data_IF_899585616751
#
_entry.id   IF_899585616751
#
_cell.length_a   1.000
_cell.length_b   1.000
_cell.length_c   1.000
_cell.angle_alpha   90.00
_cell.angle_beta   90.00
_cell.angle_gamma   90.00
#
_symmetry.space_group_name_H-M   'P 1'
#
loop_
_entity.id
_entity.type
_entity.pdbx_description
1 polymer ?
#
# COMPACT_ATOMS: atom_id res chain seq x y z
N UNK A 1 15.72 -7.87 21.26
CA UNK A 1 16.12 -6.34 20.28
C UNK A 1 14.74 -6.56 19.04
N UNK A 2 14.27 -4.84 19.07
CA UNK A 2 13.40 -4.64 18.16
C UNK A 2 13.87 -3.94 17.11
N UNK A 3 13.59 -3.92 15.87
CA UNK A 3 13.98 -3.13 14.47
C UNK A 3 13.19 -1.91 14.61
N UNK A 4 13.48 -0.90 14.57
CA UNK A 4 13.58 0.58 14.28
C UNK A 4 12.45 0.29 12.93
N UNK A 5 11.27 0.92 13.07
CA UNK A 5 10.38 0.72 11.38
C UNK A 5 9.92 2.21 11.20
N UNK A 6 10.16 3.06 9.95
CA UNK A 6 9.05 4.23 10.14
C UNK A 6 9.09 4.15 8.54
N UNK A 7 8.14 4.63 8.12
CA UNK A 7 7.12 4.77 6.83
C UNK A 7 7.52 6.41 6.07
N UNK A 8 7.62 6.55 5.23
CA UNK A 8 8.21 7.72 4.08
C UNK A 8 6.95 7.66 3.09
N UNK A 9 6.11 8.68 3.34
CA UNK A 9 5.12 8.91 2.38
C UNK A 9 5.38 10.34 1.43
N UNK A 10 5.41 10.02 0.03
CA UNK A 10 5.19 11.12 -1.14
C UNK A 10 3.89 10.77 -2.16
N UNK A 11 3.37 11.53 -2.04
CA UNK A 11 1.91 12.13 -3.33
C UNK A 11 1.65 10.80 -2.85
N UNK A 12 1.43 10.28 -3.79
CA UNK A 12 0.42 8.69 -3.92
C UNK A 12 1.13 7.57 -3.49
N UNK A 13 2.37 7.62 -2.80
CA UNK A 13 3.31 6.30 -3.07
C UNK A 13 3.59 6.10 -1.41
N UNK A 14 3.89 4.65 -0.68
CA UNK A 14 4.24 4.39 1.07
C UNK A 14 5.38 3.53 0.32
N UNK A 15 6.55 3.80 1.42
CA UNK A 15 7.93 2.79 1.40
C UNK A 15 8.05 2.46 2.82
N UNK A 16 8.00 1.62 3.35
CA UNK A 16 8.11 0.88 4.60
C UNK A 16 9.81 1.18 4.74
N UNK A 17 11.17 1.31 6.06
CA UNK A 17 12.40 1.70 6.00
C UNK A 17 12.60 0.92 6.91
N UNK A 18 13.27 -0.06 7.44
CA UNK A 18 13.39 -0.97 8.38
C UNK A 18 15.15 -0.73 8.63
N UNK A 19 15.30 -0.03 10.08
CA UNK A 19 16.56 -0.40 10.54
C UNK A 19 17.16 -1.25 11.60
N UNK A 20 18.16 -1.86 11.37
CA UNK A 20 18.54 -2.43 12.83
C UNK A 20 18.64 -1.73 13.56
N UNK A 21 18.99 -2.63 14.97
CA UNK A 21 19.03 -1.54 16.11
C UNK A 21 20.54 -1.34 16.16
N UNK A 22 21.33 -0.99 15.71
CA UNK A 22 22.82 -0.84 16.13
C UNK A 22 23.38 0.42 16.39
N UNK A 23 24.03 -0.34 17.84
CA UNK A 23 24.02 0.94 19.03
C UNK A 23 24.59 2.08 18.88
N UNK A 24 24.37 3.33 19.32
CA UNK A 24 24.47 4.54 19.98
C UNK A 24 23.32 5.32 19.28
N UNK A 25 23.14 6.39 19.88
CA UNK A 25 21.92 7.05 19.09
C UNK A 25 21.89 8.38 18.52
N UNK A 26 23.11 8.77 17.87
CA UNK A 26 23.92 9.36 16.87
C UNK A 26 24.07 8.78 15.62
N UNK A 27 24.52 7.37 15.69
CA UNK A 27 24.55 6.92 14.55
C UNK A 27 23.45 6.60 14.32
N UNK A 28 22.52 6.01 14.91
CA UNK A 28 20.95 5.90 14.30
C UNK A 28 20.37 6.31 13.94
N UNK A 29 19.77 8.03 14.28
CA UNK A 29 19.88 9.71 13.57
C UNK A 29 20.43 9.55 12.22
N UNK A 30 21.77 8.82 12.17
CA UNK A 30 22.48 9.92 10.55
C UNK A 30 21.64 8.26 10.01
N UNK A 31 22.15 7.04 10.01
CA UNK A 31 21.32 5.58 9.34
C UNK A 31 19.94 5.93 8.76
N UNK A 32 19.10 6.95 9.86
CA UNK A 32 17.98 6.90 9.27
C UNK A 32 17.82 8.02 8.63
N UNK A 33 18.48 9.28 8.32
CA UNK A 33 18.16 10.53 7.68
C UNK A 33 19.14 9.96 6.42
N UNK A 34 19.90 9.06 6.54
CA UNK A 34 20.51 8.70 5.07
C UNK A 34 19.57 7.68 4.19
N UNK A 35 19.17 6.32 5.02
CA UNK A 35 18.05 5.87 4.25
C UNK A 35 16.68 6.48 4.13
N UNK A 36 16.09 7.51 4.75
CA UNK A 36 14.85 8.39 4.31
C UNK A 36 15.33 9.15 2.67
N UNK A 37 16.46 9.63 2.58
CA UNK A 37 17.37 10.50 1.50
C UNK A 37 17.20 9.07 0.44
N UNK A 38 17.51 8.13 0.50
CA UNK A 38 18.20 6.92 -0.62
C UNK A 38 16.39 6.59 -0.94
N UNK A 39 15.71 6.26 -0.11
CA UNK A 39 14.23 6.22 -0.68
C UNK A 39 13.11 7.07 -1.09
N UNK A 40 13.48 8.39 -0.47
CA UNK A 40 13.25 9.54 -1.03
C UNK A 40 13.24 10.04 -2.70
N UNK A 41 14.85 8.98 -3.17
CA UNK A 41 15.36 9.46 -4.49
C UNK A 41 14.53 8.19 -5.16
N UNK A 42 14.73 6.92 -4.57
CA UNK A 42 14.13 5.75 -5.24
C UNK A 42 12.41 5.91 -5.01
N UNK A 43 11.75 6.95 -4.79
CA UNK A 43 10.27 7.11 -4.78
C UNK A 43 10.17 8.14 -5.66
N UNK A 44 11.15 9.42 -6.03
CA UNK A 44 11.21 10.24 -7.27
C UNK A 44 11.62 9.54 -8.52
N UNK A 45 12.63 8.27 -8.55
CA UNK A 45 13.55 7.85 -9.59
C UNK A 45 11.64 6.85 -10.47
N UNK A 46 10.99 6.13 -9.69
CA UNK A 46 9.67 5.79 -9.80
C UNK A 46 8.85 6.51 -10.18
N UNK A 47 7.90 5.52 -11.46
CA UNK A 47 7.15 6.40 -12.32
C UNK A 47 6.21 6.73 -10.75
N UNK A 48 4.77 7.82 -10.91
CA UNK A 48 3.97 8.28 -10.33
C UNK A 48 3.10 6.77 -10.74
N UNK A 49 2.54 5.97 -9.71
CA UNK A 49 1.54 5.20 -9.70
C UNK A 49 0.32 5.87 -10.42
N UNK A 50 -0.12 5.14 -11.83
CA UNK A 50 -1.19 5.85 -12.41
C UNK A 50 -2.56 5.45 -11.26
N UNK A 51 -2.90 6.74 -11.28
CA UNK A 51 -4.36 7.13 -10.76
C UNK A 51 -4.97 6.55 -11.32
N UNK A 52 -5.99 5.60 -11.10
CA UNK A 52 -6.27 5.10 -12.23
C UNK A 52 -7.75 5.66 -12.04
N UNK A 53 -7.82 6.40 -13.37
CA UNK A 53 -8.84 6.87 -13.52
C UNK A 53 -10.50 6.26 -13.64
N UNK A 54 -10.42 5.15 -12.77
CA UNK A 54 -11.98 4.63 -12.54
C UNK A 54 -13.07 5.65 -12.11
N UNK A 55 -13.56 6.11 -12.62
CA UNK A 55 -15.16 6.88 -12.30
C UNK A 55 -15.57 6.36 -11.30
N UNK A 56 -16.59 7.41 -10.53
CA UNK A 56 -17.22 6.57 -9.54
C UNK A 56 -17.95 5.71 -9.62
N UNK A 57 -18.60 5.62 -10.98
CA UNK A 57 -19.91 5.53 -11.58
C UNK A 57 -19.33 3.62 -12.45
N UNK A 58 -18.05 3.82 -12.46
CA UNK A 58 -17.52 2.06 -13.14
C UNK A 58 -17.25 1.44 -12.13
N UNK A 59 -16.87 2.02 -10.46
CA UNK A 59 -16.51 1.34 -9.19
C UNK A 59 -18.27 1.03 -8.59
N UNK A 60 -19.03 2.11 -8.95
CA UNK A 60 -20.33 1.48 -8.54
C UNK A 60 -20.79 0.24 -9.81
N UNK A 61 -21.03 0.08 -10.47
CA UNK A 61 -20.86 -0.88 -11.47
C UNK A 61 -20.70 -2.02 -11.56
N UNK A 62 -19.28 -2.02 -11.14
CA UNK A 62 -18.78 -2.96 -10.83
C UNK A 62 -18.75 -3.95 -9.49
N UNK A 63 -18.96 -3.07 -8.43
CA UNK A 63 -19.95 -3.32 -6.64
C UNK A 63 -21.26 -4.00 -7.48
N UNK A 64 -22.12 -3.39 -8.25
CA UNK A 64 -23.47 -3.79 -8.63
C UNK A 64 -23.32 -5.45 -8.97
N UNK A 65 -22.25 -5.73 -10.24
CA UNK A 65 -22.13 -6.94 -10.99
C UNK A 65 -21.22 -8.19 -9.96
N UNK A 66 -20.64 -7.42 -8.85
CA UNK A 66 -19.89 -8.43 -7.80
C UNK A 66 -21.06 -9.00 -6.85
N UNK A 67 -22.17 -8.22 -6.35
CA UNK A 67 -22.97 -8.48 -5.31
C UNK A 67 -24.29 -8.76 -6.55
N UNK A 68 -24.47 -8.77 -7.36
CA UNK A 68 -25.51 -9.62 -8.42
C UNK A 68 -25.12 -10.98 -8.39
N UNK A 69 -23.83 -11.45 -9.00
CA UNK A 69 -23.04 -12.26 -8.92
C UNK A 69 -22.68 -13.43 -7.74
N UNK A 70 -22.74 -12.60 -6.42
CA UNK A 70 -22.87 -13.49 -5.15
C UNK A 70 -23.75 -13.93 -4.67
N UNK A 71 -25.52 -12.93 -4.89
CA UNK A 71 -26.61 -13.44 -5.41
C UNK A 71 -27.22 -14.94 -6.43
N UNK A 72 -26.07 -14.98 -7.52
CA UNK A 72 -26.70 -16.03 -8.19
C UNK A 72 -25.93 -17.13 -8.17
N UNK A 73 -24.60 -17.09 -7.25
CA UNK A 73 -23.99 -17.73 -6.82
C UNK A 73 -25.05 -18.42 -5.16
N UNK A 74 -25.72 -17.59 -4.38
CA UNK A 74 -26.36 -18.00 -3.48
C UNK A 74 -27.92 -18.74 -3.66
N UNK A 75 -28.06 -17.88 -5.12
CA UNK A 75 -29.62 -18.69 -5.35
C UNK A 75 -29.36 -20.20 -6.40
N UNK A 76 -28.24 -20.17 -6.82
CA UNK A 76 -28.17 -21.61 -7.20
C UNK A 76 -27.62 -22.55 -6.19
N UNK A 77 -26.81 -22.40 -4.93
CA UNK A 77 -26.87 -23.24 -4.28
C UNK A 77 -28.17 -23.62 -3.22
N UNK A 78 -28.79 -22.65 -3.18
CA UNK A 78 -30.69 -23.12 -2.46
C UNK A 78 -31.40 -24.26 -3.37
N UNK A 79 -31.36 -24.82 -4.47
CA UNK A 79 -32.05 -25.42 -5.35
C UNK A 79 -31.67 -27.23 -5.01
N UNK A 80 -30.73 -27.52 -4.57
CA UNK A 80 -29.49 -29.00 -4.21
C UNK A 80 -29.96 -28.96 -2.80
N UNK A 81 -30.80 -28.44 -2.30
CA UNK A 81 -30.96 -29.13 -0.49
C UNK A 81 -32.31 -29.25 -0.49
#
# INVERSE_FOLDING_TARGET
>A
MADKNFTVKHEDRETIVIIPDTGDAQEMQYLEEAEREKTLNQLKRKAPREKSNISHEDRAEAIKEWRDHLERKKKGTRRFF
#
